data_IF_390492982842
#
_entry.id   IF_390492982842
#
_cell.length_a   1.000
_cell.length_b   1.000
_cell.length_c   1.000
_cell.angle_alpha   90.00
_cell.angle_beta   90.00
_cell.angle_gamma   90.00
#
_symmetry.space_group_name_H-M   'P 1'
#
loop_
_entity.id
_entity.type
_entity.pdbx_description
1 polymer ?
#
# COMPACT_ATOMS: atom_id res chain seq x y z
N UNK A 1 41.68 -26.81 -15.22
CA UNK A 1 40.41 -26.00 -15.49
C UNK A 1 39.11 -26.25 -14.96
N UNK A 2 38.65 -25.74 -13.17
CA UNK A 2 37.30 -26.18 -12.70
C UNK A 2 36.64 -24.91 -13.32
N UNK A 3 36.47 -24.26 -13.61
CA UNK A 3 35.04 -23.06 -13.81
C UNK A 3 33.75 -23.16 -13.07
N UNK A 4 34.15 -22.69 -11.75
CA UNK A 4 32.66 -22.61 -10.54
C UNK A 4 32.10 -21.98 -10.44
N UNK A 5 31.14 -21.65 -11.34
CA UNK A 5 30.35 -20.88 -11.94
C UNK A 5 29.40 -20.37 -10.33
N UNK A 6 29.81 -19.55 -10.03
CA UNK A 6 28.97 -18.00 -10.68
C UNK A 6 27.61 -18.08 -9.79
N UNK A 7 26.75 -19.32 -9.38
CA UNK A 7 25.39 -19.45 -9.13
C UNK A 7 25.14 -19.12 -7.42
N UNK A 8 25.91 -18.76 -6.72
CA UNK A 8 25.65 -18.53 -5.32
C UNK A 8 25.48 -16.56 -5.36
N UNK A 9 26.24 -16.10 -6.40
CA UNK A 9 26.26 -14.70 -5.43
C UNK A 9 25.06 -14.11 -5.97
N UNK A 10 24.38 -14.67 -6.44
CA UNK A 10 22.65 -13.74 -7.40
C UNK A 10 21.74 -14.04 -6.73
N UNK A 11 22.06 -15.38 -5.25
CA UNK A 11 20.62 -15.05 -4.70
C UNK A 11 20.63 -14.70 -3.32
N UNK A 12 21.24 -14.47 -3.50
CA UNK A 12 21.93 -13.76 -1.80
C UNK A 12 21.55 -11.83 -1.26
N UNK A 13 21.50 -11.65 -3.04
CA UNK A 13 21.22 -9.94 -3.15
C UNK A 13 19.58 -9.88 -2.95
N UNK A 14 18.73 -11.25 -3.47
CA UNK A 14 17.34 -10.31 -3.39
C UNK A 14 16.37 -10.71 -2.02
N UNK A 15 16.77 -10.86 -1.26
CA UNK A 15 16.21 -11.27 -0.01
C UNK A 15 16.19 -10.05 1.16
N UNK A 16 16.57 -8.92 0.85
CA UNK A 16 16.92 -7.95 1.71
C UNK A 16 16.27 -6.32 1.08
N UNK A 17 15.72 -6.60 0.80
CA UNK A 17 14.80 -5.44 0.49
C UNK A 17 12.95 -6.30 1.00
N UNK A 18 12.89 -6.10 2.18
CA UNK A 18 11.50 -6.13 2.56
C UNK A 18 10.99 -5.05 2.32
N UNK A 19 10.57 -4.63 0.93
CA UNK A 19 10.49 -3.20 0.56
C UNK A 19 9.16 -2.34 1.39
N UNK A 20 9.78 -1.29 2.30
CA UNK A 20 8.75 0.28 1.78
C UNK A 20 9.34 0.83 0.98
N UNK A 21 8.77 0.53 -0.23
CA UNK A 21 8.78 1.18 -1.72
C UNK A 21 7.60 2.13 -1.54
N UNK A 22 8.47 3.61 -2.28
CA UNK A 22 6.59 4.35 -2.81
C UNK A 22 6.28 3.91 -4.04
N UNK A 23 6.17 2.15 -4.85
CA UNK A 23 5.75 2.04 -5.77
C UNK A 23 5.13 0.48 -5.10
N UNK A 24 5.02 0.47 -3.76
CA UNK A 24 4.33 -0.87 -3.06
C UNK A 24 3.68 -0.68 -2.13
N UNK A 25 2.09 -0.61 -1.91
CA UNK A 25 1.64 -0.63 -0.67
C UNK A 25 1.95 -2.28 0.11
N UNK A 26 2.47 -2.08 0.81
CA UNK A 26 2.52 -3.13 2.47
C UNK A 26 1.36 -2.98 2.91
N UNK A 27 0.40 -4.30 3.34
CA UNK A 27 -1.08 -4.67 3.86
C UNK A 27 -0.47 -4.88 5.13
N UNK A 28 -1.05 -4.08 6.75
CA UNK A 28 -0.78 -4.73 7.93
C UNK A 28 -1.12 -3.70 8.79
N UNK A 29 -0.80 -4.13 10.35
CA UNK A 29 -0.80 -3.50 11.37
C UNK A 29 -0.24 -2.33 11.53
N UNK A 30 -0.37 -1.24 12.34
CA UNK A 30 0.58 -0.51 11.99
C UNK A 30 1.73 -0.61 13.12
N UNK A 31 3.22 -0.51 12.38
CA UNK A 31 4.70 -1.37 13.06
C UNK A 31 5.29 0.19 13.81
N UNK A 32 5.19 0.85 14.62
CA UNK A 32 5.57 2.05 15.24
C UNK A 32 7.46 2.39 14.62
N UNK A 33 8.19 0.79 14.61
CA UNK A 33 9.46 1.62 13.81
C UNK A 33 9.75 0.18 12.96
N UNK A 34 10.20 0.51 12.00
CA UNK A 34 11.05 -0.25 10.78
C UNK A 34 11.92 -0.32 11.54
N UNK A 35 12.98 -1.82 11.85
CA UNK A 35 14.69 -2.17 11.57
C UNK A 35 15.11 -2.81 10.29
N UNK A 36 15.72 -1.54 9.50
CA UNK A 36 15.69 -2.09 7.92
C UNK A 36 17.44 -2.62 8.81
N UNK A 37 17.78 -4.03 8.87
CA UNK A 37 18.75 -4.69 8.92
C UNK A 37 19.76 -4.68 7.26
N UNK A 38 20.29 -3.62 7.11
CA UNK A 38 21.52 -3.88 6.29
C UNK A 38 22.29 -4.51 6.71
N UNK A 39 23.02 -5.33 6.07
CA UNK A 39 24.02 -6.36 6.18
C UNK A 39 25.65 -5.60 6.62
N UNK A 40 25.60 -5.67 7.80
CA UNK A 40 27.00 -5.13 8.54
C UNK A 40 27.37 -3.82 8.72
N UNK A 41 26.02 -2.97 8.79
CA UNK A 41 25.92 -1.50 9.42
C UNK A 41 25.00 -1.28 10.52
N UNK A 42 24.77 -1.08 11.89
CA UNK A 42 24.59 -0.34 12.69
C UNK A 42 22.60 -0.12 12.32
N UNK A 43 21.93 -0.74 13.02
CA UNK A 43 20.13 -0.77 12.95
C UNK A 43 20.21 0.86 13.10
N UNK A 44 19.53 1.13 11.49
CA UNK A 44 19.06 2.21 11.61
C UNK A 44 17.59 2.33 11.88
N UNK A 45 16.82 2.82 12.71
CA UNK A 45 15.44 2.71 13.03
C UNK A 45 14.99 4.22 12.56
N UNK A 46 14.12 3.88 11.62
CA UNK A 46 13.89 4.68 11.04
C UNK A 46 12.04 5.08 11.43
N UNK A 47 12.09 6.19 11.34
CA UNK A 47 10.92 6.96 12.17
C UNK A 47 9.67 6.84 11.39
N UNK A 48 8.58 5.85 11.62
CA UNK A 48 7.37 6.11 11.03
C UNK A 48 6.80 7.47 11.16
N UNK A 49 6.07 8.38 9.99
CA UNK A 49 5.59 9.34 9.98
C UNK A 49 4.57 8.95 10.12
N UNK A 50 3.29 8.95 10.96
CA UNK A 50 1.69 8.58 11.16
C UNK A 50 1.25 9.92 10.50
N UNK A 51 -0.17 9.15 9.54
CA UNK A 51 -0.89 9.89 9.35
C UNK A 51 -0.90 10.51 7.81
N UNK A 52 -1.47 9.43 6.87
CA UNK A 52 -2.96 10.01 5.58
C UNK A 52 -4.08 9.16 6.08
N UNK A 53 -5.30 9.83 6.18
CA UNK A 53 -6.67 8.92 6.10
C UNK A 53 -7.06 9.31 4.62
N UNK A 54 -7.82 8.39 4.13
CA UNK A 54 -8.20 8.51 3.08
C UNK A 54 -9.80 7.88 3.24
N UNK A 55 -10.94 8.54 2.87
CA UNK A 55 -12.47 8.36 2.65
C UNK A 55 -13.07 8.49 1.57
N UNK A 56 -13.68 7.12 1.48
CA UNK A 56 -14.80 7.41 0.06
C UNK A 56 -15.66 6.48 0.19
N UNK A 57 -17.00 6.97 -0.03
CA UNK A 57 -18.16 6.28 0.09
C UNK A 57 -19.27 6.82 -1.74
N UNK A 58 -19.49 5.59 -1.99
CA UNK A 58 -20.21 5.23 -3.35
C UNK A 58 -20.90 4.39 -3.17
N UNK A 59 -22.43 5.34 -3.72
CA UNK A 59 -23.49 4.27 -4.00
C UNK A 59 -23.54 2.98 -4.57
N UNK A 60 -24.15 2.11 -3.76
CA UNK A 60 -24.88 1.05 -4.12
C UNK A 60 -25.42 0.75 -5.76
N UNK A 61 -26.46 1.69 -6.15
CA UNK A 61 -26.85 1.45 -7.08
C UNK A 61 -26.62 3.06 -7.91
N UNK A 62 -26.64 2.70 -8.90
CA UNK A 62 -25.85 3.91 -10.12
C UNK A 62 -26.76 3.95 -11.47
N UNK A 63 -26.91 4.52 -12.42
CA UNK A 63 -27.42 4.60 -13.49
C UNK A 63 -26.30 4.63 -14.63
N UNK A 64 -26.50 3.33 -15.57
CA UNK A 64 -25.82 3.28 -16.83
C UNK A 64 -25.59 4.16 -17.81
N UNK A 65 -24.75 3.93 -18.77
CA UNK A 65 -25.49 5.25 -20.30
C UNK A 65 -26.47 5.20 -20.70
N UNK A 66 -27.13 4.00 -20.46
CA UNK A 66 -28.55 3.76 -20.97
C UNK A 66 -29.44 3.94 -20.19
N UNK A 67 -29.24 4.75 -19.15
CA UNK A 67 -30.21 4.87 -18.50
C UNK A 67 -30.79 3.60 -17.08
N UNK A 68 -30.46 2.60 -16.87
CA UNK A 68 -30.78 1.33 -16.59
C UNK A 68 -30.40 1.87 -14.99
N UNK A 69 -30.81 1.76 -14.03
CA UNK A 69 -30.76 0.96 -12.43
C UNK A 69 -29.94 -0.50 -12.42
N UNK A 70 -28.90 0.03 -12.05
CA UNK A 70 -27.39 -1.11 -11.68
C UNK A 70 -27.27 -0.91 -10.69
N UNK A 71 -26.84 -2.42 -9.77
CA UNK A 71 -26.15 -2.67 -8.30
C UNK A 71 -24.65 -2.47 -8.72
N UNK A 72 -24.13 -1.59 -8.40
CA UNK A 72 -22.27 -1.91 -7.99
C UNK A 72 -22.18 -2.91 -6.89
N UNK A 73 -21.21 -3.48 -7.82
CA UNK A 73 -21.07 -4.72 -6.82
C UNK A 73 -20.03 -4.68 -5.80
N UNK A 74 -19.57 -4.97 -4.50
CA UNK A 74 -18.70 -4.72 -3.39
C UNK A 74 -16.74 -4.78 -4.37
N UNK A 75 -17.16 -5.56 -5.01
CA UNK A 75 -15.62 -5.08 -4.94
C UNK A 75 -15.20 -4.63 -6.25
N UNK A 76 -16.10 -4.05 -7.24
CA UNK A 76 -16.16 -3.00 -8.13
C UNK A 76 -15.28 -2.04 -6.98
N UNK A 77 -16.61 -1.21 -6.17
CA UNK A 77 -16.61 -0.49 -5.39
C UNK A 77 -15.30 -0.21 -4.51
N UNK A 78 -14.72 -1.38 -4.35
CA UNK A 78 -13.55 -1.76 -3.67
C UNK A 78 -12.22 -1.40 -4.44
N UNK A 79 -12.03 -1.90 -5.58
CA UNK A 79 -11.45 -1.57 -6.65
C UNK A 79 -11.35 -0.21 -6.72
N UNK A 80 -12.21 0.41 -7.37
CA UNK A 80 -12.31 2.03 -7.18
C UNK A 80 -11.55 2.14 -6.14
N UNK A 81 -12.01 2.00 -4.68
CA UNK A 81 -11.43 2.84 -3.79
C UNK A 81 -10.06 2.67 -3.76
N UNK A 82 -9.46 1.35 -3.90
CA UNK A 82 -7.74 0.87 -4.14
C UNK A 82 -7.07 1.00 -4.75
N UNK A 83 -7.75 1.60 -6.10
CA UNK A 83 -7.04 2.21 -7.45
C UNK A 83 -6.77 3.85 -6.36
N UNK A 84 -7.77 4.04 -5.97
CA UNK A 84 -7.63 6.13 -6.07
C UNK A 84 -6.65 6.01 -4.42
N UNK A 85 -6.37 5.54 -4.08
CA UNK A 85 -5.65 4.66 -2.43
C UNK A 85 -4.40 4.73 -2.86
N UNK A 86 -3.96 4.20 -4.10
CA UNK A 86 -3.11 3.87 -4.47
C UNK A 86 -1.79 4.51 -5.25
N UNK A 87 -2.71 5.31 -5.98
CA UNK A 87 -2.69 6.74 -6.26
C UNK A 87 -2.08 7.96 -5.69
N UNK A 88 -3.22 8.15 -4.21
CA UNK A 88 -2.96 8.75 -3.19
C UNK A 88 -1.47 8.75 -2.68
N UNK A 89 -1.26 7.22 -1.95
CA UNK A 89 -0.41 7.12 -1.41
C UNK A 89 0.90 7.07 -1.75
N UNK A 90 1.24 6.59 -3.36
CA UNK A 90 1.99 7.20 -4.24
C UNK A 90 3.07 8.57 -5.21
N UNK A 91 1.52 9.35 -4.87
CA UNK A 91 1.81 10.92 -5.09
C UNK A 91 2.45 11.82 -3.51
N UNK A 92 2.02 11.17 -2.62
CA UNK A 92 2.32 11.89 -1.32
C UNK A 92 3.57 11.42 -0.61
N UNK A 93 4.05 9.94 -1.02
CA UNK A 93 5.23 9.38 -1.18
C UNK A 93 6.64 10.19 -1.78
N UNK A 94 6.01 10.55 -3.23
CA UNK A 94 6.51 11.31 -3.97
C UNK A 94 7.08 12.86 -3.77
N UNK A 95 6.40 13.52 -3.10
CA UNK A 95 5.73 14.63 -3.32
C UNK A 95 6.50 15.14 -1.58
N UNK A 96 6.39 14.42 -0.47
CA UNK A 96 7.27 14.39 0.88
C UNK A 96 8.51 13.58 0.87
N UNK A 97 8.83 13.24 -0.19
CA UNK A 97 10.42 12.21 -0.12
C UNK A 97 10.72 11.20 0.55
N UNK A 98 9.34 10.52 0.88
CA UNK A 98 9.02 9.14 1.72
C UNK A 98 10.02 8.08 1.20
N UNK A 99 10.50 7.44 2.54
CA UNK A 99 11.66 6.02 1.15
C UNK A 99 10.49 5.24 1.27
N UNK A 100 9.47 5.30 1.94
CA UNK A 100 8.22 4.30 1.35
C UNK A 100 7.22 4.05 2.12
N UNK A 101 6.07 3.04 1.78
CA UNK A 101 5.08 2.50 2.36
C UNK A 101 5.02 1.56 3.27
N UNK A 102 5.19 2.33 4.70
CA UNK A 102 5.06 1.01 5.30
C UNK A 102 3.52 0.27 5.48
N UNK A 103 2.76 0.55 5.89
CA UNK A 103 1.65 -0.33 6.16
C UNK A 103 0.57 0.48 5.38
N UNK A 104 -0.78 -0.27 5.35
CA UNK A 104 -2.05 -0.07 4.75
C UNK A 104 -2.93 -0.61 5.77
N UNK A 105 -3.55 -0.07 6.27
CA UNK A 105 -5.10 -0.43 6.69
C UNK A 105 -6.17 -0.19 6.43
N UNK A 106 -7.12 -1.18 6.03
CA UNK A 106 -8.72 -0.53 5.07
C UNK A 106 -9.30 -1.21 5.38
N UNK A 107 -10.52 -0.35 6.21
CA UNK A 107 -11.58 -0.74 6.76
C UNK A 107 -13.05 -0.51 5.81
N UNK A 108 -14.10 -1.27 5.51
CA UNK A 108 -14.91 -1.52 5.34
C UNK A 108 -16.54 -1.14 6.21
N UNK A 109 -17.18 -0.30 5.52
CA UNK A 109 -18.71 -0.44 6.33
C UNK A 109 -20.14 -0.60 4.75
N UNK A 110 -20.57 -1.43 5.33
CA UNK A 110 -21.91 -1.40 4.38
C UNK A 110 -23.27 -1.31 4.72
N UNK A 111 -23.80 -0.75 4.07
CA UNK A 111 -25.62 -0.04 4.35
C UNK A 111 -26.02 -0.93 3.17
N UNK A 112 -27.28 -0.41 3.86
CA UNK A 112 -28.49 -0.54 2.38
C UNK A 112 -28.65 -0.12 1.43
N UNK A 113 -27.56 1.56 1.09
CA UNK A 113 -27.93 2.05 -0.15
C UNK A 113 -26.18 2.35 -0.68
N UNK A 114 -25.46 1.84 0.63
CA UNK A 114 -23.38 2.71 0.18
C UNK A 114 -22.63 1.66 0.78
N UNK A 115 -21.44 1.85 0.07
CA UNK A 115 -20.33 1.16 0.81
C UNK A 115 -19.46 2.04 1.31
N UNK A 116 -19.32 2.09 2.30
CA UNK A 116 -18.33 3.01 2.58
C UNK A 116 -16.59 2.28 3.26
N UNK A 117 -15.38 2.80 2.83
CA UNK A 117 -14.36 2.41 2.77
C UNK A 117 -13.91 3.86 3.55
N UNK A 118 -12.28 3.72 4.46
CA UNK A 118 -11.48 4.17 4.87
C UNK A 118 -10.17 3.66 5.03
N UNK A 119 -8.96 4.33 4.23
CA UNK A 119 -8.18 3.63 4.88
C UNK A 119 -7.04 4.73 5.31
N UNK A 120 -5.67 3.89 6.03
CA UNK A 120 -5.12 4.93 6.77
C UNK A 120 -3.16 3.64 6.56
N UNK A 121 -2.84 5.11 5.52
CA UNK A 121 -1.34 4.14 5.54
C UNK A 121 -0.08 5.75 6.08
N UNK A 122 0.89 4.22 6.42
CA UNK A 122 2.01 5.50 7.25
C UNK A 122 3.12 4.75 6.41
N UNK A 123 4.18 5.71 6.22
CA UNK A 123 5.41 6.69 5.65
C UNK A 123 6.59 6.17 5.88
N UNK A 124 7.62 5.55 5.89
CA UNK A 124 8.88 5.89 6.40
C UNK A 124 9.78 7.09 5.72
N UNK A 125 10.34 7.88 6.95
CA UNK A 125 10.62 9.15 6.59
C UNK A 125 12.73 8.65 6.41
#
# INVERSE_FOLDING_TARGET
MKKIILGTLISTILSSQLFASCEVLNFGSYTPTQKLKLFGKDEKTLQVVDFQSVYSTTGRFYRDSDGKLQLKKFNDAYGEFFNYLKETAFEECKTNKYQGIVNVDIKFFVDENSYFFTATYNHLN
#
